data_IF_118987067515
#
_entry.id   IF_118987067515
#
_cell.length_a   1.000
_cell.length_b   1.000
_cell.length_c   1.000
_cell.angle_alpha   90.00
_cell.angle_beta   90.00
_cell.angle_gamma   90.00
#
_symmetry.space_group_name_H-M   'P 1'
#
loop_
_entity.id
_entity.type
_entity.pdbx_description
1 polymer ?
#
# COMPACT_ATOMS: atom_id res chain seq x y z
N UNK A 1 13.69 -11.24 -30.43
CA UNK A 1 14.55 -12.19 -28.85
C UNK A 1 13.10 -12.30 -27.48
N UNK A 2 12.44 -10.84 -27.79
CA UNK A 2 11.45 -10.82 -26.27
C UNK A 2 10.18 -11.06 -26.85
N UNK A 3 9.78 -12.10 -27.46
CA UNK A 3 8.42 -12.48 -27.89
C UNK A 3 8.25 -14.39 -26.94
N UNK A 4 9.27 -14.62 -26.41
CA UNK A 4 9.64 -16.17 -26.32
C UNK A 4 9.14 -15.98 -24.71
N UNK A 5 9.04 -15.54 -23.38
CA UNK A 5 9.14 -15.19 -22.22
C UNK A 5 7.39 -15.24 -21.64
N UNK A 6 6.76 -15.54 -22.38
CA UNK A 6 4.96 -15.30 -22.12
C UNK A 6 4.76 -16.35 -21.75
N UNK A 7 4.76 -17.92 -22.47
CA UNK A 7 4.56 -18.63 -22.47
C UNK A 7 4.80 -20.05 -21.51
N UNK A 8 5.45 -19.49 -19.99
CA UNK A 8 6.44 -20.98 -19.39
C UNK A 8 5.44 -20.38 -18.09
N UNK A 9 4.26 -20.95 -17.88
CA UNK A 9 3.85 -21.40 -16.83
C UNK A 9 4.05 -22.95 -16.56
N UNK A 10 5.07 -22.87 -15.15
CA UNK A 10 5.72 -23.90 -14.75
C UNK A 10 4.75 -24.65 -13.56
N UNK A 11 4.20 -26.05 -13.94
CA UNK A 11 3.35 -26.35 -12.36
C UNK A 11 4.30 -27.09 -11.65
N UNK A 12 4.19 -27.13 -11.09
CA UNK A 12 4.73 -27.66 -9.38
C UNK A 12 3.86 -28.48 -8.52
N UNK A 13 4.81 -30.04 -8.73
CA UNK A 13 3.84 -31.30 -7.45
C UNK A 13 4.65 -30.70 -6.27
N UNK A 14 3.77 -29.94 -5.25
CA UNK A 14 4.14 -30.01 -3.96
C UNK A 14 2.75 -30.40 -3.11
N UNK A 15 3.70 -31.00 -1.60
CA UNK A 15 2.60 -31.39 -0.90
C UNK A 15 2.15 -29.85 -0.13
N UNK A 16 0.69 -30.44 0.70
CA UNK A 16 0.15 -29.14 1.18
C UNK A 16 0.71 -28.90 2.34
N UNK A 17 1.38 -29.32 3.34
CA UNK A 17 2.69 -28.73 4.04
C UNK A 17 3.24 -28.05 3.88
N UNK A 18 3.59 -27.53 2.16
CA UNK A 18 4.51 -26.54 2.42
C UNK A 18 3.81 -25.03 1.73
N UNK A 19 2.42 -25.38 0.97
CA UNK A 19 1.62 -24.24 0.90
C UNK A 19 1.20 -23.50 1.95
N UNK A 20 1.42 -22.41 1.97
CA UNK A 20 0.89 -21.43 2.89
C UNK A 20 -0.22 -20.51 2.28
N UNK A 21 -1.14 -20.04 2.40
CA UNK A 21 -2.31 -19.45 1.94
C UNK A 21 -1.44 -17.85 1.77
N UNK A 22 -1.83 -17.12 0.63
CA UNK A 22 -1.31 -15.81 0.34
C UNK A 22 -2.30 -14.92 0.53
N UNK A 23 -1.66 -14.16 1.75
CA UNK A 23 -2.96 -13.30 2.60
C UNK A 23 -3.11 -11.88 1.23
N UNK A 24 -2.37 -11.73 0.17
CA UNK A 24 -2.39 -10.55 -0.33
C UNK A 24 -4.10 -11.13 -1.41
N UNK A 25 -3.89 -12.06 -1.32
CA UNK A 25 -5.71 -12.38 -2.23
C UNK A 25 -6.90 -11.85 -1.16
N UNK A 26 -6.79 -12.48 0.12
CA UNK A 26 -7.98 -12.53 1.37
C UNK A 26 -8.21 -11.08 0.94
N UNK A 27 -6.77 -9.72 1.04
CA UNK A 27 -7.14 -8.48 1.24
C UNK A 27 -7.73 -7.82 -0.27
N UNK A 28 -7.21 -8.33 -1.33
CA UNK A 28 -8.05 -7.80 -2.51
C UNK A 28 -9.71 -8.45 -2.58
N UNK A 29 -9.83 -9.70 -1.82
CA UNK A 29 -11.59 -10.18 -2.24
C UNK A 29 -12.14 -9.13 -1.23
N UNK A 30 -10.97 -8.72 0.08
CA UNK A 30 -12.22 -7.65 1.28
C UNK A 30 -12.38 -6.33 0.50
N UNK A 31 -11.02 -6.02 -0.23
CA UNK A 31 -11.78 -4.24 -0.86
C UNK A 31 -12.71 -4.77 -2.16
N UNK A 32 -12.88 -5.69 -2.87
CA UNK A 32 -13.80 -6.04 -3.63
C UNK A 32 -15.75 -5.69 -3.26
N UNK A 33 -15.47 -6.68 -2.37
CA UNK A 33 -16.33 -6.98 -1.52
C UNK A 33 -17.36 -5.87 -0.83
N UNK A 34 -15.93 -4.66 -0.05
CA UNK A 34 -16.12 -3.03 0.36
C UNK A 34 -16.63 -2.42 -1.04
N UNK A 35 -15.99 -2.45 -2.15
CA UNK A 35 -16.25 -1.55 -3.36
C UNK A 35 -18.01 -1.87 -4.09
N UNK A 36 -18.12 -3.36 -3.81
CA UNK A 36 -19.62 -3.19 -4.27
C UNK A 36 -20.52 -2.86 -3.08
N UNK A 37 -20.29 -3.02 -1.78
CA UNK A 37 -21.65 -2.46 -0.80
C UNK A 37 -21.62 -0.71 -1.38
N UNK A 38 -20.33 -0.17 -1.52
CA UNK A 38 -20.21 1.46 -1.84
C UNK A 38 -20.72 1.64 -2.91
N UNK A 39 -20.84 0.65 -3.73
CA UNK A 39 -21.29 1.18 -5.25
C UNK A 39 -23.20 1.04 -4.61
N UNK A 40 -23.23 0.03 -3.71
CA UNK A 40 -25.05 -0.48 -4.17
C UNK A 40 -26.07 1.08 -3.14
N UNK A 41 -24.83 1.31 -2.41
CA UNK A 41 -25.34 2.68 -1.23
C UNK A 41 -25.22 4.05 -2.29
N UNK A 42 -24.09 4.21 -3.20
CA UNK A 42 -24.05 5.30 -3.98
C UNK A 42 -25.02 5.42 -4.89
N UNK A 43 -25.30 3.80 -5.27
CA UNK A 43 -26.70 4.14 -6.52
C UNK A 43 -27.83 4.25 -5.65
N UNK A 44 -28.05 3.61 -4.42
CA UNK A 44 -29.55 4.19 -3.52
C UNK A 44 -29.23 5.78 -3.76
N UNK A 45 -28.19 6.59 -3.11
CA UNK A 45 -28.58 7.88 -2.92
C UNK A 45 -28.18 8.63 -3.95
N UNK A 46 -27.89 8.01 -5.31
CA UNK A 46 -28.03 8.89 -6.63
C UNK A 46 -26.70 9.23 -6.78
N UNK A 47 -25.70 8.91 -6.15
CA UNK A 47 -24.51 10.00 -6.27
C UNK A 47 -23.31 9.20 -6.66
N UNK A 48 -22.28 9.76 -7.39
CA UNK A 48 -21.12 9.41 -8.17
C UNK A 48 -20.25 9.13 -6.95
N UNK A 49 -19.59 8.02 -6.35
CA UNK A 49 -18.65 7.92 -5.55
C UNK A 49 -17.27 7.22 -6.59
N UNK A 50 -16.26 7.62 -6.14
CA UNK A 50 -14.74 7.63 -6.66
C UNK A 50 -14.29 6.22 -6.01
N UNK A 51 -14.41 5.39 -6.41
CA UNK A 51 -13.64 3.84 -5.74
C UNK A 51 -12.00 3.48 -6.03
N UNK A 52 -11.60 4.47 -6.51
CA UNK A 52 -9.83 4.05 -6.92
C UNK A 52 -9.25 4.85 -5.61
N UNK A 53 -8.38 4.18 -5.34
CA UNK A 53 -7.19 3.96 -4.43
C UNK A 53 -6.05 5.44 -4.75
N UNK A 54 -5.92 6.39 -3.93
CA UNK A 54 -5.07 7.88 -4.26
C UNK A 54 -4.20 7.18 -2.92
N UNK A 55 -2.98 8.15 -3.47
CA UNK A 55 -1.75 8.03 -2.32
C UNK A 55 -1.88 8.66 -1.53
N UNK A 56 -1.24 8.62 -0.93
CA UNK A 56 -1.49 9.57 0.93
C UNK A 56 -0.37 10.99 -0.09
N UNK A 57 -1.66 12.01 0.59
CA UNK A 57 -1.01 13.91 -0.24
C UNK A 57 -0.30 13.86 0.85
N UNK A 58 0.04 15.61 1.02
CA UNK A 58 0.74 16.18 1.73
C UNK A 58 0.14 16.34 2.82
N UNK A 59 1.10 16.08 3.63
CA UNK A 59 0.40 16.45 5.21
C UNK A 59 -0.25 17.57 5.48
N UNK A 60 -1.21 18.01 5.98
CA UNK A 60 -1.83 19.50 6.63
C UNK A 60 -1.01 20.12 7.51
N UNK A 61 -1.06 21.51 7.58
CA UNK A 61 -0.71 22.52 8.29
C UNK A 61 -0.90 22.21 9.54
N UNK A 62 -0.28 22.10 10.97
CA UNK A 62 -0.63 21.76 11.72
C UNK A 62 0.11 22.62 13.08
N UNK A 63 -0.22 22.73 14.32
CA UNK A 63 0.05 24.09 15.08
C UNK A 63 1.05 22.60 16.11
N UNK A 64 2.26 22.92 16.24
CA UNK A 64 3.06 21.82 16.88
C UNK A 64 3.48 22.11 18.29
N UNK A 65 3.07 22.12 19.40
CA UNK A 65 3.24 22.91 20.96
C UNK A 65 4.14 21.88 20.89
N UNK A 66 5.64 21.93 21.05
CA UNK A 66 6.82 21.23 21.63
C UNK A 66 7.13 21.67 23.25
N UNK A 67 7.56 20.65 23.99
CA UNK A 67 7.78 20.35 25.21
C UNK A 67 9.34 20.85 24.88
N UNK A 68 10.16 22.02 25.31
CA UNK A 68 11.81 21.82 25.22
C UNK A 68 12.40 21.51 23.63
N UNK A 69 12.46 22.40 23.05
CA UNK A 69 13.54 22.07 21.62
C UNK A 69 14.53 22.08 22.05
N UNK A 70 15.59 21.10 21.74
CA UNK A 70 17.17 21.02 21.77
C UNK A 70 17.56 21.21 20.43
N UNK A 71 18.56 22.42 21.03
CA UNK A 71 19.31 23.08 20.17
C UNK A 71 20.34 22.28 19.87
N UNK A 72 20.61 21.84 18.50
CA UNK A 72 21.63 20.69 18.24
C UNK A 72 22.54 21.55 17.18
N UNK A 73 23.80 21.37 17.26
CA UNK A 73 24.92 22.28 16.67
C UNK A 73 25.69 21.38 15.43
N UNK A 74 26.21 21.51 14.36
CA UNK A 74 26.88 20.37 13.95
C UNK A 74 27.94 20.21 14.27
N UNK A 75 28.72 18.89 14.14
CA UNK A 75 29.97 18.94 14.18
C UNK A 75 31.04 19.09 13.00
N UNK A 76 31.84 19.39 13.76
CA UNK A 76 32.86 20.12 13.07
C UNK A 76 33.38 18.76 12.03
N UNK A 77 34.11 18.72 11.06
CA UNK A 77 34.32 18.04 9.75
C UNK A 77 36.08 17.72 10.97
N UNK A 78 36.67 16.52 10.92
CA UNK A 78 37.63 16.30 11.45
C UNK A 78 38.20 15.66 10.54
N UNK A 79 39.96 15.85 9.64
CA UNK A 79 40.92 14.57 9.11
C UNK A 79 41.26 14.32 10.60
N UNK A 80 41.11 12.94 9.86
CA UNK A 80 41.80 11.37 10.60
C UNK A 80 42.91 11.19 9.56
N UNK A 81 44.19 11.34 10.35
CA UNK A 81 45.40 11.16 9.56
C UNK A 81 45.84 9.51 10.08
#
# INVERSE_FOLDING_TARGET
MLKYIMSLVDIINIRIEHVNPSKCRDDFLKRVKENEDKVADAKKKGIRVCLKRKPQGPRPGHIVRGTDPISLAPLPYEFIA
#
